data_IF_970687007203
#
_entry.id   IF_970687007203
#
_cell.length_a   1.000
_cell.length_b   1.000
_cell.length_c   1.000
_cell.angle_alpha   90.00
_cell.angle_beta   90.00
_cell.angle_gamma   90.00
#
_symmetry.space_group_name_H-M   'P 1'
#
loop_
_entity.id
_entity.type
_entity.pdbx_description
1 polymer ?
#
# COMPACT_ATOMS: atom_id res chain seq x y z
N UNK A 1 -5.38 6.97 -4.81
CA UNK A 1 -5.14 5.65 -5.11
C UNK A 1 -6.22 4.63 -4.12
N UNK A 2 -6.03 4.49 -2.82
CA UNK A 2 -7.04 3.70 -2.11
C UNK A 2 -8.81 3.77 -2.79
N UNK A 3 -9.32 5.36 -2.95
CA UNK A 3 -10.65 5.29 -3.85
C UNK A 3 -10.89 4.49 -5.09
N UNK A 4 -9.68 4.65 -6.13
CA UNK A 4 -9.62 4.13 -7.68
C UNK A 4 -9.71 2.66 -7.35
N UNK A 5 -8.40 1.66 -6.28
CA UNK A 5 -8.36 0.56 -6.52
C UNK A 5 -9.97 0.05 -5.59
N UNK A 6 -10.56 0.63 -4.97
CA UNK A 6 -11.72 -0.06 -3.74
C UNK A 6 -12.69 0.15 -4.86
N UNK A 7 -12.53 0.79 -5.97
CA UNK A 7 -13.81 1.24 -6.30
C UNK A 7 -13.74 0.13 -7.81
N UNK A 8 -12.58 -0.20 -8.21
CA UNK A 8 -11.93 -1.25 -9.41
C UNK A 8 -12.67 -2.56 -8.70
N UNK A 9 -12.33 -2.62 -7.43
CA UNK A 9 -12.90 -3.70 -6.28
C UNK A 9 -14.24 -4.41 -6.81
N UNK A 10 -14.53 -3.20 -6.17
CA UNK A 10 -16.45 -3.09 -6.23
C UNK A 10 -16.80 -3.55 -7.53
N UNK A 11 -16.09 -2.80 -8.83
CA UNK A 11 -16.68 -3.34 -9.72
C UNK A 11 -16.33 -4.55 -10.10
N UNK A 12 -15.45 -5.20 -10.24
CA UNK A 12 -14.71 -6.62 -10.24
C UNK A 12 -15.93 -7.72 -9.78
N UNK A 13 -16.34 -7.61 -8.11
CA UNK A 13 -17.00 -7.96 -7.66
C UNK A 13 -18.62 -8.17 -8.00
N UNK A 14 -19.05 -7.09 -8.13
CA UNK A 14 -20.37 -7.04 -8.84
C UNK A 14 -20.60 -8.31 -10.45
N UNK A 15 -19.27 -7.84 -10.84
CA UNK A 15 -19.89 -8.69 -12.56
C UNK A 15 -19.47 -9.94 -11.93
N UNK A 16 -18.53 -10.52 -11.06
CA UNK A 16 -18.32 -11.50 -10.68
C UNK A 16 -19.60 -12.39 -10.44
N UNK A 17 -20.81 -11.77 -9.81
CA UNK A 17 -22.51 -12.44 -9.64
C UNK A 17 -23.12 -12.25 -10.52
N UNK A 18 -22.56 -11.96 -11.70
CA UNK A 18 -23.87 -11.70 -12.99
C UNK A 18 -23.13 -13.02 -13.91
N UNK A 19 -23.78 -13.91 -14.53
CA UNK A 19 -22.80 -14.77 -15.47
C UNK A 19 -22.30 -14.14 -16.96
N UNK A 20 -21.36 -14.19 -17.05
CA UNK A 20 -20.40 -13.43 -17.89
C UNK A 20 -19.94 -14.33 -19.17
N UNK A 21 -19.80 -13.95 -20.21
CA UNK A 21 -19.46 -14.04 -21.77
C UNK A 21 -17.39 -14.69 -21.23
N UNK A 22 -17.52 -15.62 -21.90
CA UNK A 22 -16.03 -16.04 -21.99
C UNK A 22 -15.27 -15.17 -21.93
N UNK A 23 -15.26 -13.84 -22.95
CA UNK A 23 -14.34 -13.33 -23.28
C UNK A 23 -14.35 -11.90 -21.92
N UNK A 24 -15.49 -11.32 -21.93
CA UNK A 24 -15.54 -11.05 -20.61
C UNK A 24 -15.23 -11.08 -19.50
N UNK A 25 -15.50 -12.82 -18.77
CA UNK A 25 -14.98 -13.20 -17.74
C UNK A 25 -13.08 -13.08 -18.18
N UNK A 26 -12.59 -13.78 -19.39
CA UNK A 26 -11.31 -13.85 -19.35
C UNK A 26 -10.96 -11.69 -19.20
N UNK A 27 -11.20 -10.85 -19.47
CA UNK A 27 -10.90 -9.86 -19.32
C UNK A 27 -10.88 -8.91 -18.03
N UNK A 28 -12.45 -9.44 -16.80
CA UNK A 28 -12.41 -8.96 -15.69
C UNK A 28 -11.16 -9.94 -14.89
N UNK A 29 -10.72 -11.35 -15.34
CA UNK A 29 -9.61 -11.31 -14.37
C UNK A 29 -7.94 -10.94 -15.12
N UNK A 30 -7.97 -10.56 -16.19
CA UNK A 30 -6.48 -10.01 -15.97
C UNK A 30 -6.44 -8.81 -15.31
N UNK A 31 -7.89 -7.40 -15.12
CA UNK A 31 -8.24 -6.63 -14.32
C UNK A 31 -7.39 -6.84 -13.33
N UNK A 32 -8.57 -7.73 -12.50
CA UNK A 32 -8.13 -8.73 -11.35
C UNK A 32 -6.70 -8.43 -10.97
N UNK A 33 -6.09 -9.50 -11.63
CA UNK A 33 -4.67 -10.05 -11.76
C UNK A 33 -4.05 -8.62 -11.48
N UNK A 34 -4.34 -7.26 -12.32
CA UNK A 34 -3.17 -6.38 -12.46
C UNK A 34 -4.13 -5.29 -10.84
N UNK A 35 -4.79 -5.77 -10.08
CA UNK A 35 -5.57 -4.86 -9.21
C UNK A 35 -4.57 -5.34 -7.64
N UNK A 36 -5.02 -6.72 -8.21
CA UNK A 36 -4.12 -7.28 -7.16
C UNK A 36 -2.61 -7.19 -6.86
N UNK A 37 -1.82 -7.04 -8.13
CA UNK A 37 -0.38 -6.50 -8.34
C UNK A 37 -0.31 -5.20 -7.97
N UNK A 38 -0.94 -4.18 -8.10
CA UNK A 38 -1.04 -2.95 -7.59
C UNK A 38 -1.19 -3.05 -6.11
N UNK A 39 -2.06 -3.58 -5.75
CA UNK A 39 -2.26 -3.41 -4.06
C UNK A 39 -1.03 -4.31 -3.50
N UNK A 40 -0.53 -4.93 -3.78
CA UNK A 40 0.72 -5.84 -3.41
C UNK A 40 1.73 -5.19 -3.52
N UNK A 41 1.67 -4.16 -4.96
CA UNK A 41 3.49 -3.97 -4.78
C UNK A 41 3.41 -2.45 -4.38
N UNK A 42 2.42 -1.78 -4.62
CA UNK A 42 2.58 -0.23 -4.56
C UNK A 42 1.23 0.16 -3.06
N UNK A 43 -0.01 -0.14 -3.19
CA UNK A 43 -1.25 0.38 -2.51
C UNK A 43 -0.46 0.07 -0.80
N UNK A 44 -0.58 -1.03 -0.53
CA UNK A 44 -0.35 -1.63 0.78
C UNK A 44 1.19 -1.37 1.00
N UNK A 45 2.59 -1.29 0.44
CA UNK A 45 3.20 -0.81 1.41
C UNK A 45 3.78 0.54 1.62
N UNK A 46 3.42 1.23 0.32
CA UNK A 46 3.35 2.84 0.24
C UNK A 46 2.75 3.14 1.74
N UNK A 47 1.06 2.75 1.71
CA UNK A 47 0.35 3.06 3.48
C UNK A 47 0.96 2.66 4.44
N UNK A 48 1.95 1.97 4.76
CA UNK A 48 1.95 1.54 5.69
C UNK A 48 3.28 2.71 6.22
N UNK A 49 4.13 2.44 4.79
CA UNK A 49 5.07 3.83 4.82
C UNK A 49 4.25 5.36 5.05
N UNK A 50 3.96 5.52 4.60
CA UNK A 50 3.43 7.37 4.59
C UNK A 50 2.95 7.42 6.24
N UNK A 51 2.27 6.38 6.51
CA UNK A 51 1.70 6.28 8.15
C UNK A 51 2.46 5.92 9.45
N UNK A 52 3.73 5.55 8.92
CA UNK A 52 4.88 5.40 9.86
C UNK A 52 5.71 6.50 10.06
N UNK A 53 5.86 7.13 8.52
CA UNK A 53 6.87 8.14 8.47
C UNK A 53 5.74 9.42 9.22
N UNK A 54 4.49 10.02 8.69
CA UNK A 54 3.39 10.28 9.47
C UNK A 54 3.61 10.65 11.27
N UNK A 55 3.35 9.33 11.58
CA UNK A 55 3.87 9.15 13.00
C UNK A 55 5.01 9.38 13.53
N UNK A 56 5.74 8.91 12.86
CA UNK A 56 7.52 9.22 13.07
C UNK A 56 7.53 10.92 13.34
N UNK A 57 7.43 11.17 12.13
CA UNK A 57 7.87 13.03 12.44
C UNK A 57 6.44 13.59 13.47
N UNK A 58 5.29 13.10 13.38
CA UNK A 58 4.51 13.38 15.07
C UNK A 58 5.07 13.58 15.98
N UNK A 59 5.72 12.50 16.40
CA UNK A 59 6.34 12.56 17.68
C UNK A 59 7.53 13.21 17.93
N UNK A 60 8.41 13.25 16.46
CA UNK A 60 9.62 13.54 16.74
C UNK A 60 9.71 15.07 16.66
N UNK A 61 8.62 15.73 15.55
CA UNK A 61 8.46 16.89 14.89
C UNK A 61 7.13 17.64 15.42
N UNK A 62 6.40 17.54 16.15
CA UNK A 62 4.91 17.71 16.36
C UNK A 62 4.76 19.22 15.92
N UNK A 63 5.44 20.43 16.59
CA UNK A 63 5.66 21.74 16.52
C UNK A 63 6.13 22.14 15.34
N UNK A 64 6.52 21.51 14.23
CA UNK A 64 7.27 21.71 12.86
C UNK A 64 5.75 21.69 11.83
N UNK A 65 5.17 20.37 12.29
CA UNK A 65 4.87 19.99 10.75
C UNK A 65 3.37 20.32 11.80
N UNK A 66 3.12 20.18 12.63
CA UNK A 66 1.42 20.73 13.06
C UNK A 66 1.22 21.71 14.09
N UNK A 67 1.69 23.29 13.92
CA UNK A 67 1.74 24.00 14.74
C UNK A 67 0.28 24.43 15.69
N UNK A 68 0.12 24.92 16.76
CA UNK A 68 -1.56 24.75 17.23
C UNK A 68 -2.16 25.47 16.49
N UNK A 69 -1.99 27.23 16.18
CA UNK A 69 -2.77 27.66 14.79
C UNK A 69 -3.19 26.92 13.67
N UNK A 70 -3.00 25.60 13.61
CA UNK A 70 -3.41 24.80 12.22
C UNK A 70 -4.62 24.31 13.22
N UNK A 71 -4.81 23.84 14.52
CA UNK A 71 -5.71 23.38 14.46
C UNK A 71 -7.38 23.91 14.49
N UNK A 72 -6.93 25.25 14.09
CA UNK A 72 -8.28 26.05 14.02
C UNK A 72 -8.87 25.79 12.46
N UNK A 73 -8.01 25.13 11.52
CA UNK A 73 -8.50 25.00 10.08
C UNK A 73 -8.55 23.23 9.94
N UNK A 74 -7.44 22.32 10.28
CA UNK A 74 -7.89 21.27 10.31
C UNK A 74 -7.64 20.50 11.66
N UNK A 75 -8.67 20.18 12.34
CA UNK A 75 -8.68 19.47 13.80
C UNK A 75 -8.05 18.73 13.86
N UNK A 76 -7.04 18.64 14.97
CA UNK A 76 -6.12 17.09 15.21
C UNK A 76 -6.69 16.16 15.15
N UNK A 77 -7.98 15.38 15.59
CA UNK A 77 -8.43 14.07 15.20
C UNK A 77 -9.02 13.92 13.97
N UNK A 78 -9.01 15.17 12.73
CA UNK A 78 -9.32 15.14 10.78
C UNK A 78 -8.17 14.72 10.92
N UNK A 79 -7.19 15.57 11.25
CA UNK A 79 -5.34 14.84 11.09
C UNK A 79 -4.75 13.56 11.64
N UNK A 80 -5.26 13.13 12.82
CA UNK A 80 -5.10 11.98 12.65
C UNK A 80 -5.64 10.59 12.21
N UNK A 81 -6.92 10.95 12.05
CA UNK A 81 -7.79 10.06 10.83
C UNK A 81 -7.30 9.53 9.57
N UNK A 82 -6.74 10.95 9.50
CA UNK A 82 -6.63 11.32 7.90
C UNK A 82 -5.00 10.23 7.92
N UNK A 83 -4.05 10.57 8.35
CA UNK A 83 -2.72 9.36 8.62
C UNK A 83 -2.84 8.18 9.10
N UNK A 84 -4.16 8.19 9.35
CA UNK A 84 -4.50 5.92 10.06
C UNK A 84 -5.37 5.42 9.16
N UNK A 85 -6.29 6.00 8.72
CA UNK A 85 -7.12 5.13 8.03
C UNK A 85 -6.61 4.22 6.79
N UNK A 86 -5.73 5.11 6.32
CA UNK A 86 -4.87 4.11 5.00
C UNK A 86 -4.44 2.68 5.13
N UNK A 87 -3.89 2.66 6.70
CA UNK A 87 -3.00 1.87 6.82
C UNK A 87 -4.17 0.27 7.69
N UNK A 88 -5.23 1.00 8.29
CA UNK A 88 -6.51 0.09 8.49
C UNK A 88 -7.11 -0.15 7.57
N UNK A 89 -7.38 0.46 6.84
CA UNK A 89 -7.84 -0.29 5.36
C UNK A 89 -6.98 -1.18 4.66
N UNK A 90 -5.55 -0.57 4.10
CA UNK A 90 -5.14 -2.06 3.30
C UNK A 90 -4.54 -3.27 4.19
N UNK A 91 -4.78 -3.03 5.91
CA UNK A 91 -4.48 -4.45 6.37
C UNK A 91 -5.84 -5.30 6.59
N UNK A 92 -7.49 -4.40 6.69
CA UNK A 92 -8.72 -4.93 6.61
C UNK A 92 -8.65 -5.83 5.23
N UNK A 93 -8.00 -5.23 3.96
CA UNK A 93 -8.04 -5.61 2.89
C UNK A 93 -7.24 -6.85 2.64
N UNK A 94 -5.85 -6.78 3.21
CA UNK A 94 -4.93 -7.71 3.10
C UNK A 94 -5.32 -9.28 4.16
N UNK A 95 -6.02 -9.02 5.07
CA UNK A 95 -6.32 -10.24 6.26
C UNK A 95 -7.93 -10.84 5.48
N UNK A 96 -8.92 -10.08 4.71
CA UNK A 96 -10.27 -10.46 4.29
C UNK A 96 -10.39 -10.66 2.85
N UNK A 97 -9.58 -10.41 2.05
CA UNK A 97 -9.42 -10.45 0.29
C UNK A 97 -8.06 -11.00 0.34
N UNK A 98 -7.86 -12.12 -0.45
CA UNK A 98 -6.96 -12.66 -1.48
C UNK A 98 -6.36 -12.07 -2.07
N UNK A 99 -4.93 -11.85 -1.90
CA UNK A 99 -4.39 -11.30 -3.25
C UNK A 99 -3.45 -12.41 -3.73
N UNK A 100 -3.16 -12.62 -4.91
CA UNK A 100 -2.11 -13.24 -5.65
C UNK A 100 -0.76 -12.66 -5.50
N UNK A 101 0.39 -13.42 -4.18
CA UNK A 101 1.14 -13.04 -3.95
C UNK A 101 2.79 -12.52 -5.25
N UNK A 102 3.02 -10.93 -5.73
CA UNK A 102 3.79 -11.02 -6.87
C UNK A 102 5.03 -11.89 -6.68
N UNK A 103 5.97 -11.87 -7.23
CA UNK A 103 7.78 -12.17 -7.33
C UNK A 103 8.15 -11.07 -7.21
N UNK A 104 8.92 -11.50 -6.23
CA UNK A 104 9.37 -10.44 -5.64
C UNK A 104 10.73 -9.46 -6.46
N UNK A 105 11.13 -9.71 -7.58
CA UNK A 105 11.92 -8.38 -8.60
C UNK A 105 10.69 -7.99 -9.29
N UNK A 106 9.53 -8.63 -9.94
CA UNK A 106 8.71 -7.08 -10.81
C UNK A 106 7.63 -6.30 -9.78
N UNK A 107 7.91 -6.62 -8.16
CA UNK A 107 7.15 -6.36 -7.29
C UNK A 107 8.61 -4.68 -6.87
N UNK A 108 9.06 -5.10 -6.29
CA UNK A 108 10.29 -4.04 -6.51
C UNK A 108 10.28 -3.32 -7.39
N UNK A 109 10.65 -3.76 -8.46
CA UNK A 109 10.21 -3.19 -9.79
C UNK A 109 9.65 -1.92 -9.71
N UNK A 110 8.36 -2.52 -9.52
CA UNK A 110 7.02 -1.62 -9.39
C UNK A 110 7.04 -0.15 -8.79
N UNK A 111 7.29 -1.16 -7.51
CA UNK A 111 7.43 0.26 -6.36
C UNK A 111 8.89 1.05 -6.76
N UNK A 112 9.57 0.56 -7.25
CA UNK A 112 11.17 1.53 -7.54
C UNK A 112 10.54 2.42 -8.61
N UNK A 113 9.55 1.72 -9.56
CA UNK A 113 9.15 3.33 -10.48
C UNK A 113 7.83 4.04 -9.57
N UNK A 114 7.48 3.59 -9.30
CA UNK A 114 6.20 4.38 -8.65
C UNK A 114 6.55 5.78 -7.26
N UNK A 115 8.03 5.26 -6.89
CA UNK A 115 8.64 6.36 -5.68
C UNK A 115 9.46 7.16 -6.49
N UNK A 116 10.08 6.67 -7.99
CA UNK A 116 10.69 7.16 -8.38
C UNK A 116 9.89 8.54 -9.07
N UNK A 117 9.05 8.27 -9.73
CA UNK A 117 7.90 9.33 -10.28
C UNK A 117 7.97 10.37 -8.92
N UNK A 118 7.29 9.92 -7.79
CA UNK A 118 7.26 10.89 -7.01
C UNK A 118 8.35 11.65 -6.65
N UNK A 119 9.84 11.67 -6.58
CA UNK A 119 10.67 11.82 -5.93
C UNK A 119 11.47 12.76 -7.06
N UNK A 120 10.49 12.77 -8.55
CA UNK A 120 11.10 13.64 -9.55
C UNK A 120 10.00 14.57 -9.43
N UNK A 121 8.55 14.03 -9.34
CA UNK A 121 7.58 15.24 -8.80
C UNK A 121 7.78 16.29 -7.76
N UNK A 122 8.54 15.91 -6.90
CA UNK A 122 9.03 16.64 -5.62
C UNK A 122 10.09 17.44 -5.59
N UNK A 123 11.38 17.26 -6.89
CA UNK A 123 11.97 17.84 -7.27
C UNK A 123 11.32 18.91 -8.13
N UNK A 124 10.79 18.59 -9.17
CA UNK A 124 10.13 19.33 -10.18
C UNK A 124 9.40 20.63 -9.65
N UNK A 125 8.62 20.38 -8.35
CA UNK A 125 8.06 21.19 -7.48
C UNK A 125 8.65 22.56 -6.89
N UNK A 126 10.00 21.59 -6.60
CA UNK A 126 11.12 22.64 -5.92
C UNK A 126 11.45 23.52 -6.63
N UNK A 127 11.63 23.17 -8.18
CA UNK A 127 12.28 23.89 -9.15
C UNK A 127 11.35 25.08 -9.80
N UNK A 128 10.18 24.96 -9.65
CA UNK A 128 9.43 25.96 -10.14
C UNK A 128 8.60 26.30 -9.28
N UNK A 129 8.36 26.19 -8.13
CA UNK A 129 8.03 27.19 -6.73
C UNK A 129 9.19 27.58 -5.92
N UNK A 130 10.60 27.23 -5.75
CA UNK A 130 11.02 28.01 -5.21
C UNK A 130 11.24 27.22 -3.49
N UNK A 131 10.29 26.29 -3.10
CA UNK A 131 10.19 25.53 -1.83
C UNK A 131 10.01 24.50 -1.76
N UNK A 132 9.99 23.33 -0.87
CA UNK A 132 9.59 22.61 -0.89
C UNK A 132 8.15 22.45 -0.65
N UNK A 133 7.45 20.89 -0.65
CA UNK A 133 6.05 20.54 0.05
C UNK A 133 6.05 20.52 1.23
N UNK A 134 6.56 20.01 1.72
CA UNK A 134 6.81 19.64 3.00
C UNK A 134 7.76 20.54 3.96
N UNK A 135 6.85 21.38 4.67
CA UNK A 135 7.86 22.00 5.75
C UNK A 135 9.26 21.65 6.26
N UNK A 136 8.89 20.53 7.13
CA UNK A 136 10.27 19.48 7.37
C UNK A 136 11.35 19.65 6.15
N UNK A 137 11.08 19.38 5.31
CA UNK A 137 12.14 19.37 4.12
C UNK A 137 12.98 20.16 3.66
N UNK A 138 11.64 21.61 3.43
CA UNK A 138 12.51 22.98 3.74
C UNK A 138 13.49 23.41 4.68
N UNK A 139 13.12 23.21 5.83
CA UNK A 139 13.80 23.46 6.78
C UNK A 139 15.53 22.70 7.18
N UNK A 140 15.36 21.39 6.83
CA UNK A 140 16.26 20.08 7.16
C UNK A 140 16.94 19.89 6.16
N UNK A 141 16.55 19.41 4.98
CA UNK A 141 16.89 18.84 3.58
C UNK A 141 16.39 20.18 2.41
N UNK A 142 16.74 21.33 2.59
CA UNK A 142 17.07 22.63 1.70
C UNK A 142 17.00 22.59 0.10
N UNK A 143 18.60 21.93 -0.13
CA UNK A 143 18.92 21.99 -1.04
C UNK A 143 18.58 20.46 -1.73
N UNK A 144 18.16 20.44 -2.97
CA UNK A 144 18.04 19.42 -3.74
C UNK A 144 19.53 18.28 -3.49
N UNK A 145 21.09 18.26 -3.87
CA UNK A 145 21.48 17.42 -3.26
C UNK A 145 21.47 16.89 -1.99
N UNK A 146 21.07 17.87 -0.58
CA UNK A 146 20.85 16.89 0.19
C UNK A 146 19.43 16.20 0.23
N UNK A 147 18.48 16.85 -0.56
CA UNK A 147 17.13 15.85 -0.49
C UNK A 147 17.38 14.56 -1.30
N UNK A 148 18.09 14.45 -2.42
CA UNK A 148 18.62 13.05 -2.70
C UNK A 148 19.36 11.93 -1.91
N UNK A 149 20.30 13.18 -1.60
CA UNK A 149 21.23 11.94 -0.32
C UNK A 149 20.15 11.53 0.72
N UNK A 150 19.27 12.28 1.67
CA UNK A 150 18.36 11.79 2.52
C UNK A 150 17.07 10.59 2.11
N UNK A 151 16.41 11.13 1.05
CA UNK A 151 15.55 10.72 0.86
C UNK A 151 15.54 9.63 -0.35
N UNK A 152 16.84 9.02 -1.06
CA UNK A 152 17.03 8.31 -1.88
C UNK A 152 17.17 7.15 -0.48
N UNK A 153 17.53 7.45 0.27
CA UNK A 153 17.39 5.84 1.49
C UNK A 153 16.06 5.66 2.04
N UNK A 154 15.37 6.47 2.71
CA UNK A 154 14.17 6.20 3.03
C UNK A 154 12.48 6.21 2.09
N UNK A 155 12.98 6.59 0.78
CA UNK A 155 11.71 6.54 -0.55
C UNK A 155 12.04 5.21 -1.12
N UNK A 156 13.43 4.40 -1.09
CA UNK A 156 13.92 3.10 -1.66
C UNK A 156 13.97 1.88 -0.34
N UNK A 157 14.89 1.79 0.04
CA UNK A 157 14.88 1.37 1.28
C UNK A 157 13.54 0.92 2.38
N UNK A 158 12.95 1.38 2.65
CA UNK A 158 12.01 1.81 3.97
C UNK A 158 10.95 0.96 3.33
N UNK A 159 10.29 1.62 1.99
CA UNK A 159 9.66 0.85 1.24
C UNK A 159 9.40 -0.51 0.92
N UNK A 160 10.31 -1.17 0.26
CA UNK A 160 10.97 -2.35 -0.18
C UNK A 160 11.18 -3.18 0.94
N UNK A 161 11.30 -2.76 2.30
CA UNK A 161 11.63 -3.39 3.28
C UNK A 161 9.82 -3.65 3.82
N UNK A 162 9.43 -2.94 3.77
CA UNK A 162 7.61 -3.07 3.95
C UNK A 162 7.18 -4.22 2.95
N UNK A 163 7.11 -4.12 1.93
CA UNK A 163 7.09 -4.74 0.39
C UNK A 163 7.75 -6.00 0.61
N UNK A 164 8.44 -6.34 1.02
CA UNK A 164 9.43 -8.04 1.13
C UNK A 164 8.31 -8.42 2.24
N UNK A 165 8.30 -7.50 3.35
CA UNK A 165 7.38 -7.86 4.81
C UNK A 165 5.92 -8.53 4.98
N UNK A 166 5.33 -7.11 3.90
CA UNK A 166 3.79 -7.41 3.42
C UNK A 166 3.60 -9.02 2.63
N UNK A 167 4.57 -9.21 1.35
CA UNK A 167 4.63 -10.33 1.00
C UNK A 167 4.64 -11.33 1.72
N UNK A 168 5.49 -11.22 2.73
CA UNK A 168 5.92 -12.70 3.84
C UNK A 168 4.60 -12.25 4.40
N UNK A 169 3.90 -11.52 4.74
CA UNK A 169 2.50 -11.71 5.63
C UNK A 169 1.03 -12.42 5.07
N UNK A 170 1.26 -11.74 3.42
CA UNK A 170 0.14 -12.38 2.37
C UNK A 170 0.56 -13.95 2.39
N UNK A 171 1.51 -14.03 2.32
CA UNK A 171 2.02 -15.71 1.93
C UNK A 171 1.71 -16.46 3.33
N UNK A 172 1.72 -16.01 4.25
CA UNK A 172 1.86 -16.61 5.42
C UNK A 172 0.04 -16.80 5.99
N UNK A 173 -1.05 -15.61 6.03
CA UNK A 173 -2.08 -15.47 6.27
C UNK A 173 -2.51 -16.59 4.83
N UNK A 174 -2.41 -16.77 4.09
CA UNK A 174 -3.61 -17.16 2.36
C UNK A 174 -2.43 -19.07 2.53
N UNK A 175 -1.28 -19.20 2.83
CA UNK A 175 -0.74 -20.37 2.92
C UNK A 175 -0.84 -21.48 3.79
N UNK A 176 -1.40 -20.88 5.40
CA UNK A 176 -2.14 -21.35 6.20
C UNK A 176 -3.40 -22.12 5.62
N UNK A 177 -4.19 -20.96 4.93
CA UNK A 177 -5.42 -21.59 4.84
C UNK A 177 -5.69 -22.54 3.71
N UNK A 178 -4.87 -22.50 2.70
CA UNK A 178 -4.57 -24.16 1.99
C UNK A 178 -4.21 -24.98 2.43
N UNK A 179 -3.38 -24.70 3.36
CA UNK A 179 -2.97 -26.22 4.24
C UNK A 179 -4.02 -26.77 5.05
N UNK A 180 -4.75 -26.05 5.66
CA UNK A 180 -5.83 -26.13 6.35
C UNK A 180 -7.10 -26.35 5.62
N UNK A 181 -7.27 -26.03 3.76
CA UNK A 181 -8.51 -27.25 3.44
C UNK A 181 -8.10 -28.26 2.80
N UNK A 182 -6.34 -28.33 2.19
CA UNK A 182 -6.25 -29.99 2.20
C UNK A 182 -6.08 -31.00 3.46
N UNK A 183 -5.80 -30.35 4.64
CA UNK A 183 -6.17 -30.93 5.88
C UNK A 183 -7.37 -31.66 5.95
N UNK A 184 -8.44 -30.48 5.76
CA UNK A 184 -9.78 -31.20 6.25
C UNK A 184 -10.34 -31.74 4.77
N UNK A 185 -9.90 -31.65 3.94
CA UNK A 185 -10.25 -32.59 2.47
C UNK A 185 -9.70 -34.34 2.90
N UNK A 186 -8.57 -34.03 3.27
CA UNK A 186 -7.93 -35.68 4.13
C UNK A 186 -8.44 -36.24 4.92
N UNK A 187 -9.14 -35.40 5.74
CA UNK A 187 -9.77 -35.85 7.11
C UNK A 187 -11.39 -36.63 6.92
N UNK A 188 -11.67 -35.56 5.94
CA UNK A 188 -13.34 -36.00 5.40
C UNK A 188 -13.27 -36.97 4.20
N UNK A 189 -12.08 -37.30 3.50
CA UNK A 189 -11.50 -38.54 2.70
C UNK A 189 -11.54 -40.13 3.93
N UNK A 190 -10.75 -39.78 4.81
CA UNK A 190 -10.36 -40.30 5.54
C UNK A 190 -11.53 -41.20 6.75
N UNK A 191 -12.22 -40.51 6.67
CA UNK A 191 -14.21 -41.01 7.54
C UNK A 191 -14.90 -41.69 6.70
N UNK A 192 -14.89 -41.09 5.33
CA UNK A 192 -15.62 -41.87 4.20
C UNK A 192 -15.04 -43.53 3.77
N UNK A 193 -14.14 -44.11 4.41
CA UNK A 193 -13.50 -45.29 3.99
C UNK A 193 -13.96 -46.03 4.98
N UNK A 194 -14.49 -45.59 6.76
CA UNK A 194 -14.60 -46.41 7.78
C UNK A 194 -16.31 -46.11 7.76
N UNK A 195 -17.05 -47.28 6.48
CA UNK A 195 -18.58 -47.63 6.95
C UNK A 195 -18.86 -48.31 5.56
#
# INVERSE_FOLDING_TARGET
MHLGFFMIATVLDFFELIPQSVIIGKLLNKIREGNDFFFMTVMLPISICVCSGFWSAWVLFNEIIYPSAVNNVIPVFINHVSHTTPIFVVFIELCLCYHASPRVKPAIASLVTVETIYLLTMITLRIQHGRWVYLLIDIYVDTIPKFIFVFSFLSYIVPVIFLVSCLRLNNYIWGIKTNGHVSRDVSYQHNKKIT
#
